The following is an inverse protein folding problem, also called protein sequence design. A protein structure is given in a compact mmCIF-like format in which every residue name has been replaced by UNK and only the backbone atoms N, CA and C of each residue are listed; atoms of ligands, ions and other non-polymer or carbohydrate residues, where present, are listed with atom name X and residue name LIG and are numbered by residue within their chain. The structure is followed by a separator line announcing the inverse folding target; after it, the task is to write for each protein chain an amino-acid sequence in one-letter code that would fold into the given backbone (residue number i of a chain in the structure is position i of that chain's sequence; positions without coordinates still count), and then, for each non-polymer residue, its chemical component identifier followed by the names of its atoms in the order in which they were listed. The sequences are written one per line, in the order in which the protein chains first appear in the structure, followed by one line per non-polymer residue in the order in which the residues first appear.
data_IF_684916538619
#
_entry.id   IF_684916538619
#
_cell.length_a   1.000
_cell.length_b   1.000
_cell.length_c   1.000
_cell.angle_alpha   90.00
_cell.angle_beta   90.00
_cell.angle_gamma   90.00
#
_symmetry.space_group_name_H-M   'P 1'
#
loop_
_entity.id
_entity.type
_entity.pdbx_description
1 polymer ?
#
# COMPACT_ATOMS: atom_id res chain seq x y z
N UNK A 1 14.61 38.38 42.15
CA UNK A 1 13.66 37.91 41.37
C UNK A 1 13.19 38.89 40.04
N UNK A 2 13.32 38.09 38.84
CA UNK A 2 13.97 37.07 38.46
C UNK A 2 14.74 37.88 36.96
N UNK A 3 15.46 37.53 36.17
CA UNK A 3 16.39 37.64 35.38
C UNK A 3 15.45 37.53 33.72
N UNK A 4 15.53 37.76 32.69
CA UNK A 4 15.16 37.86 31.15
C UNK A 4 16.04 37.44 30.35
N UNK A 5 16.52 35.94 30.49
CA UNK A 5 17.62 35.55 29.39
C UNK A 5 16.70 35.50 28.26
N UNK A 6 17.48 36.55 27.00
CA UNK A 6 17.46 35.66 25.44
C UNK A 6 18.00 35.03 24.80
N UNK A 7 17.50 34.40 24.76
CA UNK A 7 18.00 33.34 23.75
C UNK A 7 17.03 31.99 23.91
N UNK A 8 16.41 31.08 22.44
CA UNK A 8 17.42 30.88 21.50
C UNK A 8 16.71 30.56 19.96
N UNK A 9 17.54 31.61 19.26
CA UNK A 9 16.98 30.44 17.97
C UNK A 9 17.41 28.81 17.58
N UNK A 10 16.19 28.44 16.66
CA UNK A 10 16.48 27.13 16.58
C UNK A 10 15.47 27.42 15.35
N UNK A 11 15.99 27.25 14.21
CA UNK A 11 15.56 27.21 13.02
C UNK A 11 14.52 25.96 12.62
N UNK A 12 13.48 25.86 12.57
CA UNK A 12 13.29 24.47 11.87
C UNK A 12 12.82 25.01 10.67
N UNK A 13 13.99 23.60 9.76
CA UNK A 13 14.15 23.95 8.20
C UNK A 13 12.28 23.14 7.73
N UNK A 14 11.80 24.25 7.75
CA UNK A 14 10.40 23.37 6.52
C UNK A 14 10.60 23.34 5.17
N UNK A 15 10.61 21.64 4.74
CA UNK A 15 10.54 21.36 3.67
C UNK A 15 10.24 22.25 2.19
N UNK A 16 10.71 22.50 1.41
CA UNK A 16 10.65 23.04 0.39
C UNK A 16 9.19 23.38 -0.49
N UNK A 17 8.36 22.22 -0.61
CA UNK A 17 6.88 22.15 -1.11
C UNK A 17 5.87 22.51 0.43
N UNK A 18 6.39 22.84 1.73
CA UNK A 18 5.66 23.54 2.14
C UNK A 18 6.04 25.22 2.59
N UNK A 19 7.21 25.71 2.10
CA UNK A 19 7.52 27.15 1.76
C UNK A 19 6.55 27.91 0.78
N UNK A 20 5.70 28.86 1.85
CA UNK A 20 4.79 29.52 1.20
C UNK A 20 3.53 29.11 1.15
N UNK A 21 3.11 28.20 2.06
CA UNK A 21 1.78 27.46 2.81
C UNK A 21 1.73 28.11 4.04
N UNK A 22 0.36 28.89 4.06
CA UNK A 22 0.32 29.80 5.31
C UNK A 22 -0.68 28.35 6.25
N UNK A 23 -0.02 27.91 7.88
CA UNK A 23 -0.14 27.70 8.87
C UNK A 23 -2.04 26.77 9.02
N UNK A 24 -2.66 27.92 8.49
CA UNK A 24 -3.69 27.43 8.43
C UNK A 24 -4.43 27.20 7.08
N UNK A 25 -3.12 26.59 6.13
CA UNK A 25 -3.78 26.09 4.55
C UNK A 25 -4.41 24.40 4.90
N UNK A 26 -5.10 24.06 4.50
CA UNK A 26 -5.94 22.52 4.50
C UNK A 26 -5.13 21.72 3.86
N UNK A 27 -4.05 21.63 3.07
CA UNK A 27 -2.89 20.81 2.84
C UNK A 27 -1.67 20.78 3.64
N UNK A 28 -1.51 21.62 4.93
CA UNK A 28 -0.81 21.56 6.27
C UNK A 28 -1.24 19.78 7.01
N UNK A 29 -0.45 18.34 6.56
CA UNK A 29 -1.03 17.54 6.94
C UNK A 29 -0.95 17.54 8.36
N UNK A 30 -2.02 17.88 9.38
CA UNK A 30 -2.68 17.40 10.75
C UNK A 30 -2.83 15.89 11.03
N UNK A 31 -1.50 15.47 11.40
CA UNK A 31 -1.76 14.11 12.39
C UNK A 31 -1.82 12.82 12.15
N UNK A 32 -1.21 12.07 11.42
CA UNK A 32 -0.75 11.13 11.95
C UNK A 32 0.22 9.98 10.84
N UNK A 33 -0.44 9.61 9.93
CA UNK A 33 0.57 9.10 8.30
C UNK A 33 -0.26 9.95 7.45
N UNK A 34 0.70 10.20 6.49
CA UNK A 34 0.27 11.38 5.48
C UNK A 34 -0.59 10.21 4.62
N UNK A 35 -0.52 8.66 4.28
CA UNK A 35 -0.93 8.40 3.20
C UNK A 35 -1.79 7.01 3.92
N UNK A 36 -2.36 6.84 5.08
CA UNK A 36 -2.94 6.70 5.86
C UNK A 36 -2.71 4.76 6.37
N UNK A 37 -3.11 4.21 6.62
CA UNK A 37 -2.43 2.55 6.65
C UNK A 37 -3.68 1.41 6.01
N UNK A 38 -3.00 0.60 5.63
CA UNK A 38 -3.22 -0.23 4.98
C UNK A 38 -3.44 -2.23 5.45
N UNK A 39 -4.58 -2.95 5.12
CA UNK A 39 -3.98 -4.13 5.30
C UNK A 39 -3.87 -5.20 4.29
N UNK A 40 -2.81 -6.53 4.17
CA UNK A 40 -3.35 -7.20 2.70
C UNK A 40 -2.67 -8.55 3.15
N UNK A 41 -2.30 -9.64 2.33
CA UNK A 41 -2.39 -11.21 2.80
C UNK A 41 -3.23 -11.49 3.74
N UNK A 42 -4.17 -11.37 4.02
CA UNK A 42 -5.10 -11.67 4.96
C UNK A 42 -5.39 -13.00 5.56
N UNK A 43 -4.60 -14.10 5.93
CA UNK A 43 -5.07 -15.30 6.15
C UNK A 43 -6.29 -15.46 7.15
N UNK A 44 -6.78 -16.99 7.44
CA UNK A 44 -7.46 -17.34 8.55
C UNK A 44 -6.63 -16.54 10.12
N UNK A 45 -5.35 -16.72 9.91
CA UNK A 45 -4.48 -16.57 11.32
C UNK A 45 -3.68 -15.92 11.13
N UNK A 46 -3.47 -14.95 10.39
CA UNK A 46 -2.57 -13.70 10.09
C UNK A 46 -3.05 -12.73 9.03
N UNK A 47 -2.09 -11.83 9.62
CA UNK A 47 -2.71 -10.56 8.23
C UNK A 47 -0.95 -9.66 7.88
N UNK A 48 -1.07 -9.02 6.96
CA UNK A 48 -0.17 -8.06 6.97
C UNK A 48 -0.77 -6.40 7.35
N UNK A 49 -0.07 -5.51 7.80
CA UNK A 49 -0.26 -4.00 7.93
C UNK A 49 0.45 -3.34 7.76
N UNK A 50 0.13 -2.22 6.86
CA UNK A 50 1.27 -2.08 6.16
C UNK A 50 1.09 -0.19 6.47
N UNK A 51 2.02 0.88 6.70
CA UNK A 51 1.73 2.20 7.14
C UNK A 51 3.60 2.65 6.25
N UNK A 52 2.93 3.64 6.88
CA UNK A 52 3.83 5.14 6.13
C UNK A 52 4.25 5.91 7.20
N UNK A 53 5.31 6.68 7.89
CA UNK A 53 6.05 7.57 8.34
C UNK A 53 6.30 8.98 7.89
N UNK A 54 6.43 9.87 8.20
CA UNK A 54 6.98 11.34 8.18
C UNK A 54 8.41 11.49 7.94
N UNK A 55 9.12 10.46 8.65
CA UNK A 55 10.65 10.08 8.58
C UNK A 55 10.41 9.27 9.87
N UNK A 56 11.54 8.80 11.00
CA UNK A 56 12.50 8.12 11.22
C UNK A 56 11.49 8.15 12.41
N UNK A 57 11.23 6.99 12.99
CA UNK A 57 9.92 6.42 13.81
C UNK A 57 10.37 4.96 14.27
N UNK A 58 10.01 4.87 15.66
CA UNK A 58 9.56 3.44 15.99
C UNK A 58 7.83 3.63 16.12
N UNK A 59 7.25 2.01 15.21
CA UNK A 59 6.51 1.89 15.31
C UNK A 59 5.46 0.67 15.92
N UNK A 60 4.37 0.71 16.17
CA UNK A 60 3.72 -0.31 17.03
C UNK A 60 2.33 -0.84 16.35
N UNK A 61 2.13 -1.98 16.32
CA UNK A 61 0.37 -2.04 15.63
C UNK A 61 0.23 -2.86 17.13
N UNK A 62 -1.17 -2.69 17.68
CA UNK A 62 -1.68 -2.98 18.61
C UNK A 62 -3.01 -3.95 17.64
N UNK A 63 -3.57 -4.55 18.26
CA UNK A 63 -4.47 -5.43 18.00
C UNK A 63 -5.51 -5.87 18.73
N UNK A 64 -7.34 -6.18 18.22
CA UNK A 64 -8.03 -6.95 19.54
C UNK A 64 -9.76 -7.38 18.74
N UNK A 65 -9.87 -8.36 18.79
CA UNK A 65 -10.86 -8.75 18.19
C UNK A 65 -12.28 -8.34 18.77
N UNK A 66 -13.20 -8.21 18.09
CA UNK A 66 -14.01 -7.35 18.02
C UNK A 66 -14.88 -7.69 19.09
N UNK A 67 -15.32 -9.27 19.34
CA UNK A 67 -16.15 -10.26 19.81
C UNK A 67 -15.81 -10.15 21.11
N UNK A 68 -14.49 -10.01 21.77
CA UNK A 68 -13.74 -9.54 22.90
C UNK A 68 -13.02 -11.36 23.27
N UNK A 69 -12.89 -12.35 22.34
CA UNK A 69 -12.20 -13.37 22.45
C UNK A 69 -10.95 -13.66 23.19
N UNK A 70 -10.34 -12.57 23.16
CA UNK A 70 -9.13 -12.51 23.64
C UNK A 70 -8.97 -11.28 23.93
N UNK A 71 -7.61 -11.28 24.34
CA UNK A 71 -7.18 -9.53 24.93
C UNK A 71 -5.66 -9.02 24.38
N UNK A 72 -6.28 -8.13 24.05
CA UNK A 72 -5.66 -7.15 23.17
C UNK A 72 -3.76 -7.99 22.86
N UNK A 73 -3.16 -7.85 21.90
CA UNK A 73 -1.99 -8.08 21.06
C UNK A 73 -1.20 -6.97 20.74
N UNK A 74 -0.09 -6.96 20.83
CA UNK A 74 1.02 -6.04 20.35
C UNK A 74 1.82 -6.48 19.61
N UNK A 75 2.75 -5.67 18.31
CA UNK A 75 3.57 -6.60 18.04
C UNK A 75 5.25 -5.96 18.86
N UNK A 76 5.97 -6.63 18.21
CA UNK A 76 7.55 -5.76 18.31
C UNK A 76 7.86 -4.47 17.76
N UNK A 77 8.41 -3.29 18.58
CA UNK A 77 8.52 -2.31 17.74
C UNK A 77 9.32 -1.81 16.09
N UNK A 78 8.71 -1.44 15.22
CA UNK A 78 9.34 -1.53 13.97
C UNK A 78 10.28 -0.06 13.72
N UNK A 79 11.26 0.03 13.47
CA UNK A 79 12.16 1.59 13.01
C UNK A 79 11.63 1.33 11.50
N UNK A 80 11.19 2.80 11.53
CA UNK A 80 11.12 3.28 9.70
C UNK A 80 12.07 4.15 9.32
N UNK A 81 12.96 3.76 8.45
CA UNK A 81 14.19 4.52 7.71
C UNK A 81 13.93 5.24 6.00
N UNK A 82 14.83 5.59 5.65
CA UNK A 82 14.82 6.85 4.63
C UNK A 82 14.74 5.18 3.45
N UNK A 83 15.57 4.45 3.47
CA UNK A 83 16.04 3.30 2.47
C UNK A 83 14.92 2.49 2.40
N UNK A 84 13.69 2.60 2.79
CA UNK A 84 12.86 1.87 1.99
C UNK A 84 11.35 3.59 2.36
N UNK A 85 11.71 4.57 2.06
CA UNK A 85 10.52 5.48 2.39
C UNK A 85 10.11 5.94 3.45
N UNK A 86 10.34 5.46 4.13
CA UNK A 86 9.71 5.21 5.82
C UNK A 86 8.34 4.32 5.75
N UNK A 87 8.33 3.05 4.75
CA UNK A 87 7.26 2.61 4.44
C UNK A 87 8.13 0.99 5.76
N UNK A 88 6.42 0.67 6.25
CA UNK A 88 6.93 -0.58 6.37
C UNK A 88 5.65 -1.44 6.88
N UNK A 89 6.11 -2.52 6.97
CA UNK A 89 4.83 -3.50 7.21
C UNK A 89 5.15 -4.95 8.31
N UNK A 90 4.08 -4.98 8.86
CA UNK A 90 4.12 -5.88 10.06
C UNK A 90 3.23 -6.82 9.88
N UNK A 91 3.39 -8.41 10.00
CA UNK A 91 2.56 -9.62 9.74
C UNK A 91 2.28 -10.09 11.35
N UNK A 92 1.25 -9.68 11.48
CA UNK A 92 0.06 -10.11 12.77
C UNK A 92 0.08 -11.96 12.52
N UNK A 93 0.05 -12.52 13.97
CA UNK A 93 0.21 -13.58 13.68
C UNK A 93 -1.04 -14.34 14.89
N UNK A 94 -1.29 -15.49 15.13
CA UNK A 94 -2.24 -16.10 16.08
C UNK A 94 -3.63 -15.20 16.03
N UNK A 95 -3.93 -15.21 14.66
CA UNK A 95 -5.47 -14.48 14.77
C UNK A 95 -6.44 -15.58 15.03
N UNK A 96 -7.93 -15.82 15.07
CA UNK A 96 -9.05 -16.71 15.12
C UNK A 96 -9.15 -16.59 13.78
N UNK A 97 -9.50 -17.73 12.93
CA UNK A 97 -10.16 -17.57 11.73
C UNK A 97 -11.39 -16.69 12.04
N UNK A 98 -12.51 -16.48 10.73
CA UNK A 98 -13.64 -15.60 11.10
C UNK A 98 -13.73 -14.41 11.66
N UNK A 99 -13.04 -13.77 12.37
CA UNK A 99 -12.63 -12.62 13.24
C UNK A 99 -12.68 -11.64 12.53
N UNK A 100 -13.51 -10.66 13.31
CA UNK A 100 -13.09 -9.47 12.88
C UNK A 100 -12.47 -8.12 13.88
N UNK A 101 -10.88 -7.97 13.42
CA UNK A 101 -10.15 -7.40 14.37
C UNK A 101 -10.04 -5.51 14.01
N UNK A 102 -9.82 -5.02 15.36
CA UNK A 102 -9.71 -3.69 15.46
C UNK A 102 -7.97 -3.49 15.52
N UNK A 103 -7.31 -2.65 14.61
CA UNK A 103 -5.84 -2.51 14.49
C UNK A 103 -5.44 -1.28 14.79
N UNK A 104 -4.64 -0.72 15.56
CA UNK A 104 -3.88 0.40 15.72
C UNK A 104 -2.52 0.52 15.49
N UNK A 105 -2.15 1.45 14.43
CA UNK A 105 -0.79 1.89 14.58
C UNK A 105 -0.30 3.05 15.16
N UNK A 106 0.36 2.70 16.09
CA UNK A 106 1.05 3.77 17.17
C UNK A 106 2.56 4.49 16.31
N UNK A 107 2.85 5.45 15.99
CA UNK A 107 3.66 6.02 15.65
C UNK A 107 4.39 6.96 16.78
N UNK A 108 5.85 6.72 16.82
CA UNK A 108 6.21 7.36 17.75
C UNK A 108 7.38 7.85 16.99
N UNK A 109 7.50 9.11 16.58
CA UNK A 109 8.90 10.38 15.99
C UNK A 109 9.42 10.17 16.74
N UNK A 110 10.87 9.87 16.18
CA UNK A 110 12.32 10.12 16.50
C UNK A 110 12.72 11.77 17.09
N UNK A 111 12.01 12.60 16.48
CA UNK A 111 12.15 13.91 16.82
C UNK A 111 11.17 15.18 15.61
N UNK A 112 10.53 15.47 16.54
CA UNK A 112 10.09 15.89 17.50
C UNK A 112 9.84 14.01 18.33
N UNK A 113 9.49 14.64 19.44
CA UNK A 113 8.87 12.94 19.97
C UNK A 113 7.03 13.40 20.11
N UNK A 114 7.04 13.01 18.79
CA UNK A 114 5.26 13.45 18.71
C UNK A 114 4.40 11.80 18.71
N UNK A 115 3.30 11.59 19.07
CA UNK A 115 2.55 10.51 19.07
C UNK A 115 1.41 10.56 18.03
N UNK A 116 1.58 9.63 16.96
CA UNK A 116 0.24 10.03 16.24
C UNK A 116 -0.41 8.02 15.88
N UNK A 117 -1.33 8.23 16.30
CA UNK A 117 -2.17 6.91 16.78
C UNK A 117 -3.25 6.77 15.51
N UNK A 118 -3.24 5.77 14.41
CA UNK A 118 -4.28 5.43 13.64
C UNK A 118 -4.96 4.25 13.30
N UNK A 119 -5.53 4.04 13.39
CA UNK A 119 -7.08 2.91 13.66
C UNK A 119 -7.45 2.57 12.21
N UNK A 120 -7.50 0.95 12.16
CA UNK A 120 -8.07 0.43 10.89
C UNK A 120 -9.13 -0.74 11.69
N UNK A 121 -9.58 -1.60 10.57
CA UNK A 121 -10.22 -3.04 10.76
C UNK A 121 -10.07 -3.70 9.67
N UNK A 122 -9.83 -5.02 9.59
CA UNK A 122 -9.89 -5.99 8.54
C UNK A 122 -10.68 -7.55 9.77
N UNK A 123 -11.00 -8.49 8.72
CA UNK A 123 -11.50 -9.49 9.23
C UNK A 123 -10.89 -10.78 8.62
N UNK A 124 -10.40 -11.54 9.33
CA UNK A 124 -9.48 -13.08 8.77
C UNK A 124 -10.90 -13.85 8.01
N UNK A 125 -10.25 -14.71 7.12
CA UNK A 125 -11.06 -15.44 6.25
C UNK A 125 -11.40 -16.88 7.39
N UNK A 126 -12.52 -18.05 7.12
CA UNK A 126 -12.47 -18.32 7.65
C UNK A 126 -11.84 -19.70 7.47
N UNK A 127 -11.82 -20.75 8.67
CA UNK A 127 -10.77 -22.24 8.09
C UNK A 127 -11.02 -22.51 6.70
N UNK A 128 -10.38 -23.08 6.25
CA UNK A 128 -10.14 -24.02 4.91
C UNK A 128 -11.71 -25.06 4.80
N UNK A 129 -11.25 -25.63 5.54
CA UNK A 129 -12.41 -26.74 5.84
C UNK A 129 -14.41 -25.84 5.82
N UNK A 130 -14.29 -24.87 6.33
CA UNK A 130 -15.15 -23.88 6.44
C UNK A 130 -16.31 -23.72 5.38
N UNK A 131 -17.60 -23.58 4.52
CA UNK A 131 -17.97 -22.98 3.76
C UNK A 131 -19.23 -22.05 4.25
N UNK A 132 -18.48 -20.80 3.64
CA UNK A 132 -19.29 -19.31 4.04
C UNK A 132 -19.13 -18.42 2.72
N UNK A 133 -20.03 -17.66 2.27
CA UNK A 133 -20.50 -16.97 1.21
C UNK A 133 -19.52 -15.90 1.68
N UNK A 134 -18.66 -15.50 0.11
CA UNK A 134 -17.44 -14.17 0.01
C UNK A 134 -18.16 -13.45 -1.11
N UNK A 135 -18.46 -11.68 -0.43
CA UNK A 135 -18.59 -11.08 -1.48
C UNK A 135 -16.77 -10.04 -1.46
N UNK A 136 -16.59 -10.21 -2.52
CA UNK A 136 -15.15 -9.49 -2.60
C UNK A 136 -15.47 -8.15 -3.81
N UNK A 137 -14.67 -7.22 -3.90
CA UNK A 137 -14.32 -6.38 -5.18
C UNK A 137 -12.81 -6.57 -5.91
N UNK A 138 -13.29 -6.43 -7.39
CA UNK A 138 -12.02 -6.22 -8.02
C UNK A 138 -11.58 -4.86 -8.70
N UNK A 139 -10.91 -4.57 -9.36
CA UNK A 139 -10.71 -3.07 -10.25
C UNK A 139 -9.15 -2.95 -10.39
N UNK A 140 -9.16 -2.08 -11.22
CA UNK A 140 -7.44 -1.76 -11.99
C UNK A 140 -7.69 -0.38 -12.00
N UNK A 141 -6.18 -0.16 -12.54
CA UNK A 141 -6.74 1.40 -13.26
C UNK A 141 -7.22 2.87 -12.54
N UNK A 142 -6.23 2.77 -11.48
CA UNK A 142 -6.58 4.07 -10.90
C UNK A 142 -5.86 5.23 -11.00
N UNK A 143 -6.86 5.82 -11.63
CA UNK A 143 -6.36 7.01 -12.41
C UNK A 143 -5.23 7.05 -13.81
N UNK A 144 -4.95 8.04 -14.01
CA UNK A 144 -3.63 8.13 -15.45
C UNK A 144 -4.43 8.24 -16.72
N UNK A 145 -3.63 8.56 -17.80
CA UNK A 145 -4.41 8.65 -18.99
C UNK A 145 -5.36 10.20 -18.84
N UNK A 146 -5.01 10.91 -18.11
CA UNK A 146 -5.69 12.28 -18.37
C UNK A 146 -7.31 12.58 -16.73
N UNK A 147 -6.81 11.01 -16.54
CA UNK A 147 -7.94 11.03 -15.51
C UNK A 147 -7.14 10.80 -14.03
N UNK A 148 -6.97 11.52 -13.91
CA UNK A 148 -6.02 12.06 -12.39
C UNK A 148 -6.95 12.50 -11.49
N UNK A 149 -6.32 12.40 -10.14
CA UNK A 149 -6.71 12.16 -8.89
C UNK A 149 -7.24 13.60 -8.60
N UNK A 150 -8.59 13.71 -7.98
CA UNK A 150 -9.10 14.64 -8.04
C UNK A 150 -8.78 15.30 -6.65
N UNK A 151 -8.32 17.00 -6.48
CA UNK A 151 -7.74 17.61 -5.26
C UNK A 151 -8.01 17.56 -4.34
N UNK A 152 -9.61 17.16 -4.04
CA UNK A 152 -10.25 16.62 -2.73
C UNK A 152 -10.30 15.57 -2.39
N UNK A 153 -10.98 14.50 -2.50
CA UNK A 153 -11.38 13.37 -1.58
C UNK A 153 -10.38 12.00 -2.45
N UNK A 154 -10.28 12.37 -3.76
CA UNK A 154 -9.22 12.17 -4.53
C UNK A 154 -10.34 11.01 -5.45
N UNK A 155 -10.44 9.96 -4.84
CA UNK A 155 -11.33 8.82 -5.63
C UNK A 155 -12.06 8.41 -4.47
N UNK A 156 -13.48 9.39 -4.90
CA UNK A 156 -14.76 9.19 -4.62
C UNK A 156 -15.29 7.44 -4.28
N UNK A 157 -15.36 7.08 -5.63
CA UNK A 157 -15.64 5.55 -5.64
C UNK A 157 -15.24 4.50 -4.42
N UNK A 158 -14.27 5.06 -3.76
CA UNK A 158 -14.14 4.03 -2.43
C UNK A 158 -15.21 4.10 -1.65
N UNK A 159 -15.45 5.54 -1.60
CA UNK A 159 -16.69 5.93 0.17
C UNK A 159 -17.94 4.88 -0.81
N UNK A 160 -18.28 5.07 -1.76
CA UNK A 160 -19.00 3.90 -2.26
C UNK A 160 -19.30 2.25 -2.31
N UNK A 161 -17.92 1.57 -2.72
CA UNK A 161 -17.35 0.30 -2.53
C UNK A 161 -17.56 0.48 -1.20
N UNK A 162 -17.29 1.15 0.10
CA UNK A 162 -17.38 0.50 1.33
C UNK A 162 -18.80 0.08 2.10
N UNK A 163 -20.43 0.56 1.02
CA UNK A 163 -21.52 0.20 1.22
C UNK A 163 -21.73 -1.40 1.31
N UNK A 164 -20.84 -2.09 0.34
CA UNK A 164 -21.05 -3.00 0.05
C UNK A 164 -20.29 -4.13 0.94
N UNK A 165 -19.46 -3.54 2.11
CA UNK A 165 -18.38 -4.18 2.60
C UNK A 165 -18.17 -5.52 2.47
N UNK A 166 -16.88 -5.16 1.17
CA UNK A 166 -16.65 -6.65 0.65
C UNK A 166 -15.68 -7.44 1.97
N UNK A 167 -15.29 -8.60 1.91
CA UNK A 167 -14.70 -8.98 2.59
C UNK A 167 -12.90 -8.65 2.40
N UNK A 168 -12.64 -8.54 1.14
CA UNK A 168 -11.04 -7.96 0.26
C UNK A 168 -12.30 -7.35 -0.90
N UNK A 169 -10.14 -6.62 -1.65
CA UNK A 169 -10.06 -6.10 -2.55
C UNK A 169 -9.13 -6.48 -3.27
N UNK A 170 -9.32 -6.90 -4.85
CA UNK A 170 -7.99 -7.35 -5.51
C UNK A 170 -7.85 -5.75 -6.05
N UNK A 171 -7.10 -5.87 -6.41
CA UNK A 171 -6.26 -4.37 -7.43
C UNK A 171 -5.19 -5.09 -8.29
N UNK A 172 -5.64 -5.31 -9.63
CA UNK A 172 -5.19 -5.77 -10.79
C UNK A 172 -4.35 -5.31 -11.47
N UNK A 173 -3.49 -3.79 -10.99
CA UNK A 173 -2.57 -3.10 -11.18
C UNK A 173 -2.49 -2.07 -11.89
N UNK A 174 -2.12 -1.04 -12.54
CA UNK A 174 -2.18 0.31 -13.22
C UNK A 174 -2.65 1.72 -11.87
N UNK A 175 -1.89 1.03 -10.78
CA UNK A 175 -2.17 2.26 -8.98
C UNK A 175 -2.06 3.36 -9.48
N UNK A 176 -0.62 3.33 -9.98
CA UNK A 176 0.03 4.79 -10.10
C UNK A 176 0.51 5.63 -11.12
N UNK A 177 0.05 4.75 -12.65
CA UNK A 177 0.85 5.48 -13.89
C UNK A 177 1.91 6.44 -13.78
N UNK A 178 3.17 5.16 -13.51
CA UNK A 178 4.75 6.03 -13.24
C UNK A 178 4.96 6.51 -14.68
N UNK A 179 4.52 6.43 -15.89
CA UNK A 179 4.77 6.60 -17.07
C UNK A 179 3.89 7.98 -17.71
N UNK A 180 3.14 8.11 -17.22
CA UNK A 180 1.82 9.27 -17.21
C UNK A 180 2.26 10.53 -16.47
N UNK A 181 2.20 11.85 -16.81
CA UNK A 181 2.42 12.93 -16.31
C UNK A 181 0.42 12.83 -16.29
N UNK A 182 0.24 13.55 -14.89
CA UNK A 182 -1.44 13.53 -14.50
C UNK A 182 -0.85 15.41 -14.35
N UNK A 183 -1.92 16.15 -14.95
CA UNK A 183 -1.81 17.61 -14.73
C UNK A 183 -3.32 18.03 -14.26
N UNK A 184 -3.07 17.84 -12.75
CA UNK A 184 -4.52 17.89 -12.21
C UNK A 184 -4.36 19.43 -11.57
N UNK A 185 -5.02 20.66 -12.02
CA UNK A 185 -5.01 21.33 -10.95
C UNK A 185 -5.92 21.35 -9.53
N UNK A 186 -5.54 21.90 -8.44
CA UNK A 186 -4.00 22.40 -8.03
C UNK A 186 -3.00 21.05 -8.58
N UNK A 187 -1.66 21.07 -8.94
CA UNK A 187 -0.87 20.29 -9.17
C UNK A 187 -0.35 19.79 -7.89
N UNK A 188 -1.15 18.56 -7.33
CA UNK A 188 -0.32 17.46 -6.22
C UNK A 188 0.67 16.89 -6.92
N UNK A 189 1.73 17.37 -5.42
CA UNK A 189 3.58 16.54 -6.07
C UNK A 189 3.11 15.50 -6.30
N UNK A 190 3.75 14.56 -6.96
CA UNK A 190 4.14 13.26 -7.46
C UNK A 190 3.42 12.99 -8.31
N UNK A 191 2.52 13.39 -9.12
CA UNK A 191 1.67 13.29 -10.42
C UNK A 191 2.33 14.11 -11.42
N UNK A 192 3.37 15.16 -11.47
CA UNK A 192 3.58 15.94 -12.62
C UNK A 192 4.52 15.63 -13.44
N UNK A 193 5.18 13.79 -13.33
CA UNK A 193 6.36 13.79 -13.71
C UNK A 193 6.60 12.79 -14.87
N UNK A 194 7.12 12.05 -15.49
CA UNK A 194 7.17 10.09 -15.69
C UNK A 194 8.80 10.23 -14.74
N UNK A 195 8.43 8.50 -14.03
CA UNK A 195 9.37 8.30 -12.70
C UNK A 195 10.56 7.42 -13.92
N UNK A 196 11.71 7.68 -13.36
CA UNK A 196 12.65 6.57 -13.88
C UNK A 196 13.34 6.55 -12.88
N UNK A 197 13.40 7.05 -12.13
CA UNK A 197 14.41 6.67 -10.34
C UNK A 197 13.24 5.92 -9.34
N UNK A 198 13.80 5.84 -8.40
CA UNK A 198 12.52 5.09 -7.25
C UNK A 198 12.46 6.10 -6.52
N UNK A 199 13.03 6.87 -6.21
CA UNK A 199 12.21 8.58 -5.54
C UNK A 199 11.29 8.82 -6.32
N UNK A 200 11.23 8.68 -7.76
CA UNK A 200 10.15 9.18 -8.65
C UNK A 200 9.18 8.22 -8.87
N UNK A 201 9.33 6.85 -8.54
CA UNK A 201 8.28 5.99 -8.53
C UNK A 201 7.52 6.15 -6.94
N UNK A 202 8.10 6.09 -6.26
CA UNK A 202 8.02 6.39 -4.56
C UNK A 202 6.85 7.61 -4.56
N UNK A 203 7.49 8.36 -5.14
CA UNK A 203 6.41 9.72 -5.37
C UNK A 203 4.95 9.83 -5.76
N UNK A 204 5.38 8.92 -7.41
CA UNK A 204 4.03 8.26 -7.30
C UNK A 204 2.98 7.45 -6.77
N UNK A 205 3.62 6.68 -6.38
CA UNK A 205 2.48 6.11 -5.06
C UNK A 205 2.28 6.78 -4.01
N UNK A 206 3.20 8.36 -4.03
CA UNK A 206 2.76 9.09 -2.56
C UNK A 206 1.53 10.10 -3.00
N UNK A 207 1.45 9.87 -4.27
CA UNK A 207 0.32 10.79 -4.92
C UNK A 207 -0.52 10.00 -4.84
N UNK A 208 -0.81 8.70 -5.24
CA UNK A 208 -1.79 8.38 -5.20
C UNK A 208 -2.81 7.64 -4.03
N UNK A 209 -1.70 7.52 -2.91
CA UNK A 209 -1.84 7.23 -1.59
C UNK A 209 -2.17 8.60 -0.85
N UNK A 210 -2.17 9.69 -1.32
CA UNK A 210 -2.78 10.75 -0.66
C UNK A 210 -4.40 11.34 -0.74
N UNK A 211 -4.77 10.37 -1.66
CA UNK A 211 -6.72 10.06 -2.14
C UNK A 211 -7.04 10.05 -0.55
N UNK A 212 -7.63 10.52 0.25
CA UNK A 212 -8.83 10.30 1.01
C UNK A 212 -9.71 9.64 1.38
N UNK A 213 -10.48 9.31 0.29
CA UNK A 213 -11.46 7.84 0.08
C UNK A 213 -10.48 6.98 -0.15
N UNK A 214 -9.39 6.87 -0.94
CA UNK A 214 -8.49 5.62 -1.04
C UNK A 214 -8.14 5.28 0.39
N UNK A 215 -7.85 6.15 1.59
CA UNK A 215 -7.37 5.51 3.09
C UNK A 215 -7.95 5.27 3.58
N UNK A 216 -9.22 5.48 3.28
CA UNK A 216 -10.92 5.41 4.54
C UNK A 216 -11.11 3.84 3.95
N UNK A 217 -10.93 4.02 2.87
CA UNK A 217 -10.92 2.06 2.02
C UNK A 217 -10.12 1.02 2.93
N UNK A 218 -8.92 2.08 2.34
CA UNK A 218 -7.48 0.53 2.61
C UNK A 218 -7.45 0.26 4.34
N UNK A 219 -7.74 1.44 4.84
CA UNK A 219 -7.50 1.10 6.52
C UNK A 219 -8.80 0.18 7.01
N UNK A 220 -9.76 0.08 6.19
CA UNK A 220 -10.95 -0.81 6.29
C UNK A 220 -11.09 -2.07 6.09
N UNK A 221 -10.38 -2.45 4.59
CA UNK A 221 -10.61 -3.37 3.67
C UNK A 221 -9.72 -4.14 3.46
N UNK A 222 -8.93 -5.57 3.32
CA UNK A 222 -7.95 -6.16 3.22
C UNK A 222 -7.47 -5.70 1.62
N UNK A 223 -6.46 -5.75 1.13
CA UNK A 223 -6.05 -5.74 -0.32
C UNK A 223 -5.40 -7.25 -0.86
N UNK A 224 -5.36 -6.93 -1.89
CA UNK A 224 -4.71 -8.11 -2.56
C UNK A 224 -4.29 -7.29 -3.60
N UNK A 225 -2.71 -6.46 -3.82
CA UNK A 225 -2.72 -5.79 -5.45
C UNK A 225 -1.61 -7.09 -5.91
N UNK A 226 -1.78 -6.80 -6.86
CA UNK A 226 -0.78 -7.58 -8.13
C UNK A 226 -0.65 -6.13 -8.94
N UNK A 227 0.51 -5.89 -9.73
CA UNK A 227 0.91 -4.66 -10.95
C UNK A 227 0.51 -4.99 -11.83
N UNK A 228 0.47 -4.33 -13.14
CA UNK A 228 0.53 -4.47 -14.57
C UNK A 228 1.40 -3.16 -15.01
N UNK A 229 1.15 -2.83 -16.48
CA UNK A 229 2.51 -2.27 -16.81
C UNK A 229 2.31 -1.03 -16.26
N UNK A 230 1.66 0.21 -16.38
CA UNK A 230 1.90 1.39 -15.68
C UNK A 230 2.32 1.51 -13.92
N UNK A 231 2.52 0.32 -13.71
CA UNK A 231 3.69 0.63 -12.62
C UNK A 231 5.02 0.35 -12.98
N UNK A 232 5.66 0.39 -14.09
CA UNK A 232 7.02 0.76 -15.18
C UNK A 232 6.67 1.54 -15.81
N UNK A 233 6.05 1.30 -17.48
CA UNK A 233 5.99 2.26 -18.14
C UNK A 233 4.61 0.69 -19.01
N UNK A 234 4.11 1.92 -19.43
CA UNK A 234 3.09 0.85 -20.62
C UNK A 234 3.38 0.18 -21.66
N UNK A 235 2.97 -1.25 -21.71
CA UNK A 235 3.63 -2.30 -22.04
C UNK A 235 4.98 -2.97 -21.92
N UNK A 236 5.30 -2.97 -20.48
CA UNK A 236 6.56 -3.75 -20.46
C UNK A 236 6.41 -4.93 -20.30
N UNK A 237 7.41 -5.95 -21.02
CA UNK A 237 7.84 -7.25 -20.62
C UNK A 237 8.90 -7.31 -19.75
N UNK A 238 9.16 -7.95 -18.93
CA UNK A 238 9.94 -7.66 -17.35
C UNK A 238 11.38 -7.80 -18.00
N UNK A 239 12.09 -9.03 -18.47
CA UNK A 239 13.37 -9.13 -18.93
C UNK A 239 13.62 -8.25 -20.01
N UNK A 240 13.03 -7.54 -20.59
CA UNK A 240 13.72 -6.35 -21.29
C UNK A 240 13.40 -4.61 -20.50
N UNK A 241 12.79 -4.65 -19.56
CA UNK A 241 12.62 -3.12 -18.88
C UNK A 241 13.54 -3.21 -17.60
N UNK A 242 14.52 -1.80 -17.81
CA UNK A 242 15.31 -2.10 -17.02
C UNK A 242 14.89 -1.52 -16.10
N UNK A 243 13.63 -0.59 -16.03
CA UNK A 243 13.16 -0.31 -15.01
C UNK A 243 12.02 -1.15 -13.53
N UNK A 244 11.81 -2.19 -14.23
CA UNK A 244 11.22 -3.24 -13.42
C UNK A 244 11.39 -3.62 -12.34
N UNK A 245 13.03 -3.76 -11.75
CA UNK A 245 13.19 -3.76 -10.64
C UNK A 245 13.17 -2.45 -9.76
N UNK A 246 13.30 -1.25 -9.65
CA UNK A 246 13.13 -0.02 -9.05
C UNK A 246 11.33 0.63 -9.12
N UNK A 247 10.65 -0.40 -10.27
CA UNK A 247 8.74 0.01 -10.48
C UNK A 247 8.42 -1.05 -8.97
N UNK A 248 8.93 -2.43 -8.98
CA UNK A 248 8.97 -3.89 -8.35
C UNK A 248 9.31 -3.12 -6.58
N UNK A 249 10.56 -2.34 -6.23
CA UNK A 249 10.88 -2.01 -5.37
C UNK A 249 9.89 -1.20 -4.65
N UNK A 250 9.34 -0.42 -5.07
CA UNK A 250 8.59 0.80 -5.07
C UNK A 250 6.89 -0.06 -4.65
N UNK A 251 6.55 -0.96 -5.67
CA UNK A 251 4.98 -1.54 -5.47
C UNK A 251 5.32 -2.18 -4.33
N UNK A 252 6.58 -3.17 -3.98
CA UNK A 252 6.58 -4.16 -2.36
C UNK A 252 6.55 -3.34 -1.49
N UNK A 253 6.95 -1.74 -1.19
CA UNK A 253 7.48 -0.49 -0.31
C UNK A 253 6.17 -0.21 -0.11
N UNK A 254 4.79 -0.46 -1.03
CA UNK A 254 3.76 0.93 -0.88
C UNK A 254 2.55 -0.78 -0.46
N UNK A 255 2.59 -1.52 -0.71
CA UNK A 255 1.31 -2.38 -0.72
C UNK A 255 1.73 -3.50 0.14
N UNK A 256 0.97 -3.78 1.08
CA UNK A 256 1.20 -5.02 2.04
C UNK A 256 1.12 -6.40 1.02
N UNK A 257 2.27 -6.37 0.54
CA UNK A 257 2.28 -7.92 -0.45
C UNK A 257 3.20 -8.77 0.73
N UNK A 258 2.77 -9.97 0.74
CA UNK A 258 4.02 -10.95 1.28
C UNK A 258 4.40 -11.54 0.00
N UNK A 259 6.09 -11.30 0.42
CA UNK A 259 6.59 -12.43 0.04
C UNK A 259 7.53 -13.37 0.36
N UNK A 260 7.88 -14.42 -0.41
CA UNK A 260 8.47 -16.34 0.69
C UNK A 260 9.93 -15.57 0.37
N UNK A 261 10.46 -16.07 1.64
CA UNK A 261 12.09 -15.61 2.03
C UNK A 261 12.90 -16.13 0.62
N UNK A 262 12.43 -16.82 0.21
CA UNK A 262 13.45 -17.76 -0.84
C UNK A 262 13.74 -17.01 -2.35
N UNK A 263 12.47 -15.96 -2.28
CA UNK A 263 12.23 -14.98 -3.60
C UNK A 263 11.73 -13.65 -3.02
N UNK A 264 12.59 -13.05 -2.83
CA UNK A 264 11.89 -11.86 -2.14
C UNK A 264 10.66 -11.10 -2.97
N UNK A 265 11.07 -11.45 -4.38
CA UNK A 265 10.54 -10.88 -5.21
C UNK A 265 9.19 -11.40 -6.33
N UNK A 266 8.77 -12.12 -5.64
CA UNK A 266 7.77 -13.23 -5.57
C UNK A 266 6.41 -12.10 -5.70
N UNK A 267 5.85 -12.04 -6.77
CA UNK A 267 4.30 -11.22 -6.64
C UNK A 267 3.13 -12.09 -6.80
N UNK A 268 3.04 -13.31 -7.29
CA UNK A 268 2.21 -14.49 -7.46
C UNK A 268 1.82 -14.83 -6.45
N UNK A 269 0.85 -15.23 -6.01
CA UNK A 269 0.26 -16.24 -4.90
C UNK A 269 -0.88 -16.54 -4.86
N UNK A 270 -1.22 -17.33 -4.09
CA UNK A 270 -2.35 -17.65 -3.49
C UNK A 270 -3.44 -17.13 -2.74
N UNK A 271 -4.55 -17.02 -2.52
CA UNK A 271 -5.13 -16.96 -1.75
C UNK A 271 -6.69 -17.75 -1.47
N UNK A 272 -6.81 -18.42 0.01
CA UNK A 272 -7.61 -18.75 0.33
C UNK A 272 -8.62 -18.42 1.34
N UNK A 273 -9.92 -18.68 0.65
CA UNK A 273 -10.77 -18.32 1.52
C UNK A 273 -12.19 -19.53 2.06
N UNK A 274 -12.16 -19.63 3.09
CA UNK A 274 -13.09 -21.21 3.05
C UNK A 274 -12.84 -21.80 2.52
N UNK A 275 -13.78 -22.87 2.41
CA UNK A 275 -13.51 -23.91 1.56
C UNK A 275 -14.21 -23.43 0.16
N UNK A 276 -14.81 -22.34 -0.21
CA UNK A 276 -15.62 -22.46 -1.21
C UNK A 276 -14.53 -21.35 -2.31
N UNK A 277 -13.68 -20.74 -2.19
CA UNK A 277 -12.97 -19.76 -2.70
C UNK A 277 -11.35 -20.22 -2.70
N UNK A 278 -10.63 -20.61 -3.93
CA UNK A 278 -9.35 -19.89 -3.95
C UNK A 278 -8.69 -19.36 -5.12
N UNK A 279 -8.16 -18.27 -4.62
CA UNK A 279 -7.79 -17.41 -6.08
C UNK A 279 -6.54 -17.73 -6.17
N UNK A 280 -5.70 -17.84 -7.38
CA UNK A 280 -4.41 -17.47 -8.02
C UNK A 280 -4.25 -16.16 -8.44
N UNK A 281 -3.33 -15.34 -7.67
CA UNK A 281 -2.82 -14.01 -8.22
C UNK A 281 -1.71 -14.06 -9.24
N UNK A 282 -1.72 -13.86 -10.32
CA UNK A 282 -0.58 -14.20 -11.44
C UNK A 282 0.42 -12.90 -11.60
N UNK A 283 1.47 -13.32 -11.77
CA UNK A 283 2.32 -12.21 -12.28
C UNK A 283 1.97 -12.06 -13.82
N UNK A 284 1.74 -11.47 -14.87
CA UNK A 284 1.66 -11.27 -16.05
C UNK A 284 2.89 -10.32 -17.05
N UNK A 285 3.61 -9.88 -15.90
CA UNK A 285 4.74 -8.73 -16.23
C UNK A 285 6.03 -9.50 -16.27
N UNK A 286 6.25 -9.74 -15.08
CA UNK A 286 7.82 -10.08 -14.52
C UNK A 286 8.20 -11.23 -15.63
N UNK A 287 7.62 -11.98 -16.08
CA UNK A 287 8.59 -13.09 -16.89
C UNK A 287 8.26 -13.22 -17.90
N UNK A 288 6.61 -12.19 -18.65
CA UNK A 288 7.14 -12.32 -20.01
C UNK A 288 7.31 -12.11 -21.09
N UNK A 289 7.55 -13.17 -22.45
CA UNK A 289 8.47 -12.58 -23.09
C UNK A 289 7.93 -11.24 -23.79
N UNK A 290 9.06 -10.97 -24.81
CA UNK A 290 8.97 -9.67 -25.31
C UNK A 290 7.24 -9.59 -26.22
N UNK A 291 6.79 -8.25 -26.28
CA UNK A 291 5.60 -8.16 -27.07
C UNK A 291 5.99 -8.33 -28.29
N UNK A 292 6.62 -8.20 -29.16
CA UNK A 292 7.25 -8.30 -30.47
C UNK A 292 7.99 -9.74 -30.76
N UNK A 293 7.94 -10.36 -29.54
CA UNK A 293 8.05 -12.09 -30.58
C UNK A 293 6.72 -12.61 -30.57
N UNK A 294 7.37 -13.66 -31.90
CA UNK A 294 6.20 -14.47 -32.95
C UNK A 294 5.47 -15.08 -31.61
N UNK A 295 4.31 -15.17 -32.17
CA UNK A 295 3.20 -16.53 -31.08
C UNK A 295 4.53 -18.02 -31.82
N UNK A 296 4.23 -18.79 -30.83
CA UNK A 296 4.94 -20.18 -30.73
C UNK A 296 4.95 -20.91 -29.41
N UNK A 297 5.88 -21.87 -29.36
CA UNK A 297 5.67 -22.73 -28.05
C UNK A 297 6.93 -22.20 -27.08
N UNK A 298 7.73 -21.49 -27.56
CA UNK A 298 8.69 -20.38 -26.70
C UNK A 298 8.29 -19.26 -26.14
N UNK A 299 7.04 -18.75 -26.41
CA UNK A 299 6.54 -17.60 -26.06
C UNK A 299 5.91 -17.64 -24.70
N UNK A 300 5.96 -16.68 -23.50
CA UNK A 300 5.47 -16.76 -22.71
C UNK A 300 5.41 -15.77 -21.80
N UNK A 301 3.79 -16.26 -20.83
CA UNK A 301 3.49 -14.40 -20.28
C UNK A 301 3.63 -15.12 -18.62
N UNK A 302 4.13 -16.36 -18.06
CA UNK A 302 4.39 -16.08 -16.77
C UNK A 302 5.64 -16.58 -16.56
N UNK A 303 6.43 -17.30 -17.63
CA UNK A 303 7.55 -17.85 -17.33
C UNK A 303 6.87 -19.20 -16.87
N UNK A 304 8.58 -19.97 -16.84
CA UNK A 304 8.24 -21.42 -16.64
C UNK A 304 7.96 -21.98 -15.22
N UNK A 305 8.79 -21.18 -14.18
CA UNK A 305 8.69 -21.51 -12.47
C UNK A 305 6.82 -21.17 -12.23
N UNK A 306 6.32 -19.89 -12.54
CA UNK A 306 5.15 -19.58 -12.37
C UNK A 306 4.06 -20.58 -12.85
N UNK A 307 4.36 -21.09 -14.03
CA UNK A 307 3.38 -21.95 -14.77
C UNK A 307 3.56 -23.27 -14.24
N UNK A 308 4.90 -23.56 -13.51
CA UNK A 308 4.69 -24.80 -13.46
C UNK A 308 3.92 -24.95 -11.73
N UNK A 309 4.21 -23.84 -10.96
CA UNK A 309 3.56 -23.63 -9.76
C UNK A 309 2.31 -23.45 -9.86
N UNK A 310 1.51 -23.14 -10.78
CA UNK A 310 0.00 -22.71 -11.17
C UNK A 310 -0.98 -24.24 -11.35
N UNK A 311 -0.19 -25.07 -12.16
CA UNK A 311 -0.75 -26.24 -12.57
C UNK A 311 -0.38 -27.38 -11.71
#
# INVERSE_FOLDING_TARGET
MPLMTLAATLATCTPAYQQGLPSSSPFMAKQGLAHGVATGDVTSDSALVWFRTAGPATVLVKWLPQDGSALPASSEPVLTDQGRDFTGTIRLRGLAPATRYRYKVSVQALDPVDRTDVSGWFTTSAAEDVSEPVTFVWGGDLGGQGQCRDAGDGYPIFDRILTVKPAFALLLGDTIYADNVCPSPPNAPGGDFVATTLDQFRAKYRYQRAALALQRFLASVPIYAIWDDHEVRNNFSGPHAPLMPVGRQALLEYWPIGTPPDDPYRLYRQIRRGADLELFILDTRQYRSSNAEPDGPGKTMLGSAQRDWLL
#
